data_IF_858536103302
#
_entry.id   IF_858536103302
#
_cell.length_a   1.000
_cell.length_b   1.000
_cell.length_c   1.000
_cell.angle_alpha   90.00
_cell.angle_beta   90.00
_cell.angle_gamma   90.00
#
_symmetry.space_group_name_H-M   'P 1'
#
loop_
_entity.id
_entity.type
_entity.pdbx_description
1 polymer ?
#
# COMPACT_ATOMS: atom_id res chain seq x y z
N UNK A 1 0.08 23.78 2.38
CA UNK A 1 -0.06 23.84 1.64
C UNK A 1 -0.04 25.35 0.48
N UNK A 2 0.04 25.62 -0.89
CA UNK A 2 -0.12 26.81 -1.31
C UNK A 2 -1.43 26.98 -2.20
N UNK A 3 -2.42 27.84 -1.81
CA UNK A 3 -3.57 28.12 -2.22
C UNK A 3 -3.40 29.46 -2.87
N UNK A 4 -3.71 29.87 -3.80
CA UNK A 4 -3.63 30.91 -4.86
C UNK A 4 -5.33 31.43 -5.15
N UNK A 5 -4.86 32.88 -4.66
CA UNK A 5 -5.84 33.89 -4.64
C UNK A 5 -5.97 35.15 -5.30
N UNK A 6 -6.30 35.10 -6.85
CA UNK A 6 -5.38 36.26 -7.23
C UNK A 6 -4.07 36.52 -7.21
N UNK A 7 -3.19 37.71 -6.74
CA UNK A 7 -2.38 38.23 -6.57
C UNK A 7 -1.66 37.82 -5.06
N UNK A 8 -2.63 37.68 -4.26
CA UNK A 8 -2.16 37.21 -2.94
C UNK A 8 -1.44 35.77 -2.84
N UNK A 9 -0.53 35.43 -2.84
CA UNK A 9 0.54 34.36 -1.99
C UNK A 9 -0.07 34.52 -0.71
N UNK A 10 -0.99 33.43 -0.33
CA UNK A 10 -1.45 33.30 1.26
C UNK A 10 -0.69 32.10 1.63
N UNK A 11 0.85 32.19 2.39
CA UNK A 11 1.23 31.32 2.48
C UNK A 11 1.00 30.36 4.19
N UNK A 12 -0.44 29.41 3.77
CA UNK A 12 -0.41 29.14 5.30
C UNK A 12 0.54 28.03 5.86
N UNK A 13 1.45 28.27 7.06
CA UNK A 13 2.43 27.49 7.16
C UNK A 13 0.84 26.56 8.18
N UNK A 14 0.54 25.55 7.53
CA UNK A 14 0.21 24.62 8.47
C UNK A 14 1.59 23.98 9.36
N UNK A 15 1.36 24.65 10.77
CA UNK A 15 2.24 24.17 11.45
C UNK A 15 2.21 22.13 11.47
N UNK A 16 2.37 20.86 10.39
CA UNK A 16 2.45 19.87 11.09
C UNK A 16 2.62 19.76 12.39
N UNK A 17 2.35 19.61 13.63
CA UNK A 17 2.44 19.43 14.85
C UNK A 17 2.11 17.95 14.31
N UNK A 18 3.71 17.25 13.94
CA UNK A 18 3.77 15.96 13.75
C UNK A 18 5.17 15.43 15.27
N UNK A 19 3.77 14.58 16.21
CA UNK A 19 3.90 13.75 17.35
C UNK A 19 4.55 12.54 16.82
N UNK A 20 4.33 12.26 15.67
CA UNK A 20 4.84 11.06 14.64
C UNK A 20 5.68 9.97 15.87
N UNK A 21 5.15 8.85 16.20
CA UNK A 21 5.60 8.19 17.53
C UNK A 21 6.68 7.69 16.38
N UNK A 22 8.00 7.05 17.00
CA UNK A 22 8.87 6.33 16.57
C UNK A 22 8.14 4.81 16.32
N UNK A 23 8.49 4.54 14.98
CA UNK A 23 7.76 2.95 15.27
C UNK A 23 8.72 2.58 14.96
N UNK A 24 9.08 1.33 15.99
CA UNK A 24 10.24 0.01 15.62
C UNK A 24 10.02 -0.72 14.90
N UNK A 25 8.97 -1.34 14.29
CA UNK A 25 8.97 -2.00 13.06
C UNK A 25 9.43 -1.40 11.65
N UNK A 26 10.37 -0.56 11.59
CA UNK A 26 10.76 -0.23 10.65
C UNK A 26 12.40 0.30 10.83
N UNK A 27 13.25 -0.04 9.67
CA UNK A 27 14.60 0.86 10.58
C UNK A 27 14.75 1.22 8.53
N UNK A 28 16.12 1.83 9.21
CA UNK A 28 16.34 2.47 8.04
C UNK A 28 17.67 3.01 7.73
N UNK A 29 18.33 2.51 6.37
CA UNK A 29 19.94 2.88 6.61
C UNK A 29 20.20 3.79 5.16
N UNK A 30 20.59 4.93 5.14
CA UNK A 30 21.34 5.85 3.98
C UNK A 30 22.40 5.34 3.79
N UNK A 31 22.84 5.00 2.40
CA UNK A 31 23.98 5.36 1.47
C UNK A 31 23.69 6.73 1.56
N UNK A 32 24.90 7.41 1.32
CA UNK A 32 24.69 9.18 0.76
C UNK A 32 25.85 8.88 -0.67
N UNK A 33 26.76 8.03 -0.78
CA UNK A 33 27.60 7.87 -1.78
C UNK A 33 27.45 7.55 -2.88
N UNK A 34 26.33 6.30 -2.44
CA UNK A 34 25.46 5.41 -3.77
C UNK A 34 23.77 5.78 -3.77
N UNK A 35 23.74 7.30 -3.12
CA UNK A 35 21.88 7.26 -3.17
C UNK A 35 21.40 6.62 -3.17
N UNK A 36 21.30 4.99 -1.60
CA UNK A 36 20.56 4.68 -2.12
C UNK A 36 20.27 4.58 -0.53
N UNK A 37 18.87 4.31 -0.40
CA UNK A 37 17.87 3.62 0.81
C UNK A 37 17.06 2.94 1.55
N UNK A 38 17.59 2.39 2.36
CA UNK A 38 17.27 0.66 2.32
C UNK A 38 16.43 0.86 3.88
N UNK A 39 14.92 0.63 3.52
CA UNK A 39 14.10 0.39 4.24
C UNK A 39 14.04 -0.98 4.96
N UNK A 40 14.23 -1.20 6.30
CA UNK A 40 13.84 -2.84 6.70
C UNK A 40 12.47 -2.60 7.12
N UNK A 41 11.44 -3.50 6.65
CA UNK A 41 9.76 -3.11 7.32
C UNK A 41 9.34 -4.36 7.59
N UNK A 42 9.13 -4.59 8.82
CA UNK A 42 8.52 -5.30 10.01
C UNK A 42 6.93 -5.53 10.20
N UNK A 43 6.55 -6.83 9.94
CA UNK A 43 5.23 -6.87 10.03
C UNK A 43 4.47 -8.52 10.20
N UNK A 44 3.81 -8.38 11.04
CA UNK A 44 2.97 -9.56 11.19
C UNK A 44 1.48 -10.32 10.69
N UNK A 45 1.93 -11.30 10.36
CA UNK A 45 0.84 -11.83 9.30
C UNK A 45 -0.04 -13.42 9.87
N UNK A 46 -0.83 -13.05 10.09
CA UNK A 46 -1.48 -14.73 11.27
C UNK A 46 -2.52 -15.25 9.63
N UNK A 47 -2.40 -16.95 9.80
CA UNK A 47 -3.69 -18.01 9.47
C UNK A 47 -5.14 -17.80 9.50
N UNK A 48 -5.58 -17.00 8.73
CA UNK A 48 -7.25 -17.33 9.31
C UNK A 48 -7.73 -17.91 8.06
N UNK A 49 -6.90 -18.94 7.62
CA UNK A 49 -7.52 -20.28 6.58
C UNK A 49 -8.18 -19.69 5.42
N UNK A 50 -9.40 -20.22 5.06
CA UNK A 50 -10.22 -20.35 3.92
C UNK A 50 -11.74 -19.99 4.03
N UNK A 51 -12.13 -18.86 3.56
CA UNK A 51 -13.01 -18.36 3.72
C UNK A 51 -14.30 -19.14 2.47
N UNK A 52 -15.54 -19.26 2.73
CA UNK A 52 -15.95 -20.08 2.06
C UNK A 52 -15.62 -21.27 0.91
N UNK A 53 -15.03 -22.22 1.65
CA UNK A 53 -14.22 -23.37 1.09
C UNK A 53 -15.23 -24.16 0.15
N UNK A 54 -14.26 -24.17 -0.96
CA UNK A 54 -14.99 -24.87 -2.04
C UNK A 54 -13.99 -26.47 -2.51
N UNK A 55 -14.31 -27.50 -2.10
CA UNK A 55 -13.49 -28.65 -2.40
C UNK A 55 -13.37 -29.14 -3.52
N UNK A 56 -13.98 -28.34 -4.81
CA UNK A 56 -13.38 -28.59 -6.21
C UNK A 56 -11.96 -27.17 -6.10
N UNK A 57 -11.78 -26.78 -5.47
CA UNK A 57 -10.54 -25.16 -5.22
C UNK A 57 -9.47 -25.89 -3.95
N UNK A 58 -8.01 -26.27 -4.53
CA UNK A 58 -7.19 -26.88 -3.48
C UNK A 58 -6.52 -25.16 -3.27
N UNK A 59 -6.81 -24.96 -1.78
CA UNK A 59 -6.34 -23.91 -1.06
C UNK A 59 -4.92 -23.50 -1.31
N UNK A 60 -4.53 -22.13 -1.79
CA UNK A 60 -3.00 -21.72 -2.27
C UNK A 60 -2.17 -22.02 -0.69
N UNK A 61 -2.42 -21.75 0.57
CA UNK A 61 -1.85 -22.11 1.70
C UNK A 61 -1.23 -20.47 2.58
N UNK A 62 -1.02 -20.75 3.26
CA UNK A 62 -0.42 -19.07 4.06
C UNK A 62 1.04 -18.43 3.49
N UNK A 63 2.09 -19.87 3.74
CA UNK A 63 3.18 -19.69 2.93
C UNK A 63 3.33 -18.91 1.30
N UNK A 64 2.33 -19.22 0.63
CA UNK A 64 2.30 -18.58 -0.35
C UNK A 64 1.71 -17.21 -0.38
N UNK A 65 0.62 -16.99 0.25
CA UNK A 65 -0.35 -15.64 1.03
C UNK A 65 1.06 -14.94 1.77
N UNK A 66 2.00 -15.11 2.36
CA UNK A 66 3.09 -14.60 3.15
C UNK A 66 3.75 -13.89 2.11
N UNK A 67 4.35 -15.31 1.05
CA UNK A 67 5.35 -14.78 -0.34
C UNK A 67 4.65 -13.26 -1.12
N UNK A 68 3.15 -13.68 -1.43
CA UNK A 68 2.96 -12.57 -1.78
C UNK A 68 2.13 -11.30 -1.40
N UNK A 69 1.98 -11.45 -0.23
CA UNK A 69 2.55 -9.99 0.91
C UNK A 69 3.70 -9.52 0.66
N UNK A 70 4.61 -10.42 0.86
CA UNK A 70 5.96 -9.73 0.72
C UNK A 70 6.54 -9.01 -0.53
N UNK A 71 6.11 -9.98 -1.45
CA UNK A 71 6.17 -9.83 -2.94
C UNK A 71 5.64 -7.57 -3.14
N UNK A 72 4.04 -8.17 -3.02
CA UNK A 72 3.43 -7.24 -2.93
C UNK A 72 3.70 -5.47 -2.29
N UNK A 73 4.34 -5.54 -1.00
CA UNK A 73 4.77 -4.48 -0.20
C UNK A 73 5.80 -4.44 -0.93
N UNK A 74 7.14 -5.15 -1.07
CA UNK A 74 8.19 -4.69 -1.93
C UNK A 74 8.05 -3.77 -3.36
N UNK A 75 7.41 -4.35 -3.50
CA UNK A 75 6.65 -3.74 -5.28
C UNK A 75 6.38 -2.35 -5.30
N UNK A 76 5.53 -2.22 -4.64
CA UNK A 76 4.59 -0.99 -4.60
C UNK A 76 4.71 -0.23 -3.43
N UNK A 77 5.90 -0.57 -2.79
CA UNK A 77 6.46 0.86 -1.85
C UNK A 77 7.47 1.31 -2.15
N UNK A 78 9.21 0.73 -2.82
CA UNK A 78 9.92 1.08 -3.57
C UNK A 78 9.59 1.97 -4.77
N UNK A 79 10.73 2.79 -4.53
CA UNK A 79 11.30 3.84 -5.39
C UNK A 79 12.38 3.92 -5.99
N UNK A 80 12.73 3.32 -6.74
CA UNK A 80 14.31 2.92 -7.31
C UNK A 80 14.48 3.42 -8.84
N UNK A 81 13.21 3.10 -9.37
CA UNK A 81 13.16 3.27 -10.77
C UNK A 81 12.87 1.91 -11.64
N UNK A 82 12.94 0.93 -11.23
CA UNK A 82 12.91 -0.60 -11.77
C UNK A 82 11.64 -0.79 -12.37
N UNK A 83 10.72 0.27 -12.23
CA UNK A 83 9.52 0.14 -13.28
C UNK A 83 9.60 1.05 -14.43
N UNK A 84 8.21 0.62 -14.55
CA UNK A 84 8.18 1.58 -16.53
C UNK A 84 8.53 2.73 -15.87
N UNK A 85 9.07 3.71 -17.54
CA UNK A 85 9.45 4.68 -17.38
C UNK A 85 8.32 5.98 -16.42
N UNK A 86 8.21 6.78 -15.42
CA UNK A 86 7.57 7.53 -14.83
C UNK A 86 7.11 7.16 -13.56
N UNK A 87 7.32 5.95 -13.21
CA UNK A 87 6.15 5.07 -11.78
C UNK A 87 7.45 4.52 -11.20
N UNK A 88 7.49 4.90 -9.73
CA UNK A 88 8.19 4.89 -9.04
C UNK A 88 9.61 4.79 -8.90
N UNK A 89 9.75 6.74 -9.19
CA UNK A 89 11.41 7.38 -9.58
C UNK A 89 11.55 7.56 -8.15
N UNK A 90 13.11 7.20 -8.20
CA UNK A 90 13.84 8.49 -6.93
C UNK A 90 12.88 9.31 -6.33
N UNK A 91 13.48 9.69 -4.85
CA UNK A 91 12.98 10.35 -4.19
C UNK A 91 13.82 11.77 -4.54
N UNK A 92 13.22 13.05 -5.02
CA UNK A 92 14.33 13.78 -5.82
C UNK A 92 14.56 14.61 -4.33
N UNK A 93 15.34 15.13 -3.78
CA UNK A 93 15.97 15.69 -2.29
C UNK A 93 16.75 17.01 -3.44
N UNK A 94 17.68 18.40 -2.41
CA UNK A 94 18.28 19.06 -2.41
C UNK A 94 20.58 18.39 -2.57
N UNK A 95 20.32 17.52 -1.92
CA UNK A 95 21.06 16.06 -1.78
C UNK A 95 21.02 15.65 -3.13
N UNK A 96 20.44 15.57 -3.86
CA UNK A 96 20.36 14.79 -5.18
C UNK A 96 19.64 13.33 -4.84
N UNK A 97 18.74 12.60 -6.26
CA UNK A 97 17.89 11.62 -5.86
C UNK A 97 18.54 10.17 -5.54
N UNK A 98 17.64 9.81 -4.76
CA UNK A 98 18.05 8.53 -3.98
C UNK A 98 17.11 7.68 -4.61
N UNK A 99 17.65 6.30 -4.73
CA UNK A 99 16.78 5.64 -4.75
C UNK A 99 16.72 4.52 -3.47
N UNK A 100 15.06 4.13 -3.42
CA UNK A 100 14.45 3.78 -2.11
C UNK A 100 13.96 1.86 -2.24
N UNK A 101 14.66 1.44 -1.86
CA UNK A 101 14.56 -0.10 -1.59
C UNK A 101 13.79 -0.41 -0.44
N UNK A 102 12.93 -1.26 -0.49
CA UNK A 102 11.85 -2.35 0.90
C UNK A 102 12.54 -3.79 0.71
N UNK A 103 12.74 -4.16 2.01
CA UNK A 103 12.85 -4.95 2.37
C UNK A 103 12.13 -5.23 3.53
N UNK A 104 11.09 -6.53 3.20
CA UNK A 104 9.98 -6.80 4.54
C UNK A 104 10.16 -8.65 5.18
N UNK A 105 9.93 -8.30 5.95
CA UNK A 105 10.52 -8.90 7.10
C UNK A 105 9.10 -9.48 7.69
N UNK A 106 8.84 -10.33 7.91
CA UNK A 106 7.85 -11.53 8.40
C UNK A 106 7.45 -12.09 9.51
N UNK A 107 6.57 -11.76 10.94
CA UNK A 107 6.58 -12.39 12.08
C UNK A 107 8.08 -12.84 12.72
N UNK A 108 8.84 -11.17 12.59
CA UNK A 108 9.94 -11.05 13.29
C UNK A 108 9.35 -9.71 13.77
N UNK A 109 10.14 -9.46 15.65
CA UNK A 109 9.71 -9.00 16.13
C UNK A 109 11.07 -7.97 16.49
N UNK A 110 10.54 -6.41 16.43
CA UNK A 110 9.01 -6.02 16.69
C UNK A 110 8.53 -5.52 15.37
N UNK A 111 7.33 -6.13 15.28
CA UNK A 111 6.61 -5.82 14.08
C UNK A 111 5.28 -5.16 13.98
N UNK A 112 4.84 -4.31 13.40
CA UNK A 112 3.54 -3.60 13.03
C UNK A 112 2.29 -4.63 13.41
N UNK A 113 1.11 -3.86 14.02
CA UNK A 113 -0.07 -4.75 14.23
C UNK A 113 -0.52 -5.92 13.13
N UNK A 114 -0.96 -7.09 13.12
CA UNK A 114 -1.11 -8.15 12.67
C UNK A 114 -2.13 -7.84 11.49
N UNK A 115 -2.21 -8.72 10.69
CA UNK A 115 -3.06 -9.13 9.45
C UNK A 115 -3.47 -10.14 9.21
N UNK A 116 -4.43 -10.70 9.49
CA UNK A 116 -5.18 -11.59 9.09
C UNK A 116 -5.16 -11.82 7.42
N UNK A 117 -4.62 -12.67 6.73
CA UNK A 117 -4.33 -13.35 5.37
C UNK A 117 -5.39 -14.57 5.43
N UNK A 118 -6.71 -14.68 4.27
CA UNK A 118 -7.47 -15.13 4.01
C UNK A 118 -8.13 -15.55 2.44
N UNK A 119 -7.65 -16.76 2.45
CA UNK A 119 -8.29 -17.17 0.76
C UNK A 119 -9.20 -17.32 0.97
N UNK A 120 -10.55 -16.75 0.20
CA UNK A 120 -11.60 -16.68 -0.11
C UNK A 120 -12.25 -17.10 -1.61
N UNK A 121 -12.79 -18.07 -1.24
CA UNK A 121 -13.27 -19.40 -2.42
C UNK A 121 -14.75 -19.13 -2.69
N UNK A 122 -15.66 -17.97 -2.40
CA UNK A 122 -16.98 -17.75 -3.38
C UNK A 122 -16.68 -16.71 -4.67
N UNK A 123 -17.29 -17.34 -5.17
CA UNK A 123 -17.68 -16.54 -6.68
C UNK A 123 -17.83 -14.48 -6.57
N UNK A 124 -18.22 -14.38 -5.40
CA UNK A 124 -18.10 -12.84 -4.81
C UNK A 124 -17.02 -12.92 -4.02
N UNK A 125 -16.42 -11.47 -4.99
CA UNK A 125 -15.01 -11.03 -4.35
C UNK A 125 -15.40 -9.93 -2.76
N UNK A 126 -14.39 -10.43 -1.31
CA UNK A 126 -14.67 -9.77 -0.43
C UNK A 126 -13.52 -8.87 -0.55
N UNK A 127 -14.06 -7.66 0.31
CA UNK A 127 -13.19 -6.80 0.25
C UNK A 127 -12.02 -6.63 1.74
N UNK A 128 -10.77 -6.15 1.45
CA UNK A 128 -9.35 -5.94 2.60
C UNK A 128 -9.94 -4.99 3.20
N UNK A 129 -9.38 -4.67 4.29
CA UNK A 129 -9.54 -3.56 4.88
C UNK A 129 -9.26 -3.84 6.22
N UNK A 130 -8.10 -2.62 6.66
CA UNK A 130 -7.53 -2.27 7.99
C UNK A 130 -8.53 -0.70 8.28
N UNK A 131 -9.64 -0.71 8.46
CA UNK A 131 -10.30 0.03 9.10
C UNK A 131 -11.05 -0.16 10.46
N UNK A 132 -10.31 0.98 11.52
CA UNK A 132 -11.22 0.63 12.94
C UNK A 132 -10.87 -0.63 13.05
N UNK A 133 -9.54 -1.00 13.25
CA UNK A 133 -9.00 -2.40 13.86
C UNK A 133 -9.52 -3.53 13.78
N UNK A 134 -10.31 -3.88 12.11
CA UNK A 134 -10.34 -4.95 11.27
C UNK A 134 -9.29 -4.90 10.53
N UNK A 135 -8.27 -6.26 10.49
CA UNK A 135 -7.11 -6.09 9.80
C UNK A 135 -7.18 -7.24 8.94
N UNK A 136 -7.51 -7.34 7.86
CA UNK A 136 -8.42 -8.27 7.15
C UNK A 136 -7.76 -8.76 5.62
N UNK A 137 -7.15 -9.13 4.86
CA UNK A 137 -6.65 -9.17 3.73
C UNK A 137 -7.03 -10.52 2.76
N UNK A 138 -7.83 -9.95 1.79
CA UNK A 138 -8.75 -11.53 0.80
C UNK A 138 -7.98 -11.80 -0.13
N UNK A 139 -7.18 -12.92 -0.36
CA UNK A 139 -6.98 -13.82 -1.48
C UNK A 139 -8.12 -14.51 -2.57
N UNK A 140 -9.18 -13.23 -3.07
CA UNK A 140 -10.41 -13.71 -3.43
C UNK A 140 -9.89 -14.98 -5.08
N UNK A 141 -9.64 -15.87 -4.77
CA UNK A 141 -9.42 -17.09 -5.56
C UNK A 141 -10.63 -17.29 -6.07
N UNK A 142 -11.73 -17.59 -5.39
CA UNK A 142 -13.11 -18.24 -6.26
C UNK A 142 -14.17 -17.14 -7.02
N UNK A 143 -13.83 -15.88 -7.05
CA UNK A 143 -14.03 -14.90 -7.97
C UNK A 143 -13.31 -15.20 -9.02
N UNK A 144 -12.06 -15.26 -9.31
CA UNK A 144 -11.60 -15.46 -10.45
C UNK A 144 -11.48 -17.13 -11.66
N UNK A 145 -11.87 -17.80 -10.55
CA UNK A 145 -12.06 -19.20 -10.53
C UNK A 145 -13.75 -18.82 -11.20
N UNK A 146 -14.80 -18.88 -10.75
CA UNK A 146 -16.43 -18.65 -11.17
C UNK A 146 -17.15 -17.63 -11.61
N UNK A 147 -16.01 -16.24 -11.54
CA UNK A 147 -17.11 -15.22 -11.78
C UNK A 147 -17.67 -14.55 -12.94
N UNK A 148 -18.43 -14.34 -13.21
CA UNK A 148 -19.88 -14.56 -14.18
C UNK A 148 -19.04 -13.23 -15.39
N UNK A 149 -17.71 -12.80 -14.68
CA UNK A 149 -16.99 -11.70 -15.40
C UNK A 149 -16.30 -12.12 -16.02
N UNK A 150 -15.16 -12.79 -15.64
CA UNK A 150 -13.80 -13.16 -15.85
C UNK A 150 -13.63 -13.97 -17.32
N UNK A 151 -12.75 -13.43 -18.37
CA UNK A 151 -12.13 -14.51 -19.52
C UNK A 151 -12.11 -16.05 -19.22
N UNK A 152 -12.38 -16.49 -19.33
CA UNK A 152 -12.49 -18.58 -19.46
C UNK A 152 -10.68 -18.00 -20.17
N UNK A 153 -9.58 -18.86 -19.32
CA UNK A 153 -8.13 -19.12 -20.13
C UNK A 153 -7.05 -18.18 -19.11
N UNK A 154 -7.34 -17.67 -18.34
CA UNK A 154 -6.36 -16.89 -17.64
C UNK A 154 -6.37 -17.50 -16.16
N UNK A 155 -4.99 -17.70 -15.60
CA UNK A 155 -5.08 -18.15 -14.45
C UNK A 155 -5.43 -17.78 -13.37
N UNK A 156 -6.25 -18.12 -12.53
CA UNK A 156 -7.21 -17.35 -11.41
C UNK A 156 -6.43 -17.30 -10.13
N UNK A 157 -5.43 -18.32 -10.13
CA UNK A 157 -4.23 -17.92 -8.67
C UNK A 157 -3.66 -16.53 -8.90
N UNK A 158 -2.71 -16.57 -10.57
CA UNK A 158 -2.01 -15.55 -10.64
C UNK A 158 -2.86 -14.34 -10.25
N UNK A 159 -4.24 -14.27 -10.95
CA UNK A 159 -4.92 -12.90 -10.89
C UNK A 159 -5.19 -12.25 -9.64
N UNK A 160 -5.78 -13.29 -8.89
CA UNK A 160 -6.13 -13.11 -6.99
C UNK A 160 -5.05 -12.83 -6.52
N UNK A 161 -3.63 -12.95 -6.92
CA UNK A 161 -2.19 -12.82 -6.47
C UNK A 161 -1.62 -11.26 -7.29
N UNK A 162 -2.37 -10.65 -8.39
CA UNK A 162 -2.15 -9.59 -8.26
C UNK A 162 -2.79 -8.52 -7.79
N UNK A 163 -4.16 -8.79 -7.80
CA UNK A 163 -5.11 -8.18 -6.66
C UNK A 163 -4.61 -8.05 -5.33
N UNK A 164 -3.99 -9.45 -4.76
CA UNK A 164 -3.98 -9.63 -3.42
C UNK A 164 -2.27 -8.74 -2.94
N UNK A 165 -1.83 -8.73 -3.85
CA UNK A 165 -0.61 -7.98 -3.74
C UNK A 165 -0.71 -6.64 -3.34
N UNK A 166 -1.37 -5.94 -4.49
CA UNK A 166 -1.95 -4.55 -4.19
C UNK A 166 -2.71 -4.18 -2.96
N UNK A 167 -3.71 -4.87 -2.58
CA UNK A 167 -4.37 -4.94 -1.21
C UNK A 167 -3.71 -4.96 -0.24
N UNK A 168 -2.29 -6.12 -0.30
CA UNK A 168 -1.58 -6.09 0.95
C UNK A 168 -0.83 -4.86 1.19
N UNK A 169 -0.54 -4.03 0.11
CA UNK A 169 0.24 -2.99 -0.19
C UNK A 169 -0.26 -1.73 0.70
N UNK A 170 -1.50 -1.74 0.40
CA UNK A 170 -2.11 -0.91 0.49
C UNK A 170 -3.27 -1.00 1.59
N UNK A 171 -3.44 -2.14 2.34
CA UNK A 171 -3.72 -2.30 3.44
C UNK A 171 -2.91 -1.65 5.01
N UNK A 172 -1.58 -2.46 4.31
CA UNK A 172 -0.28 -2.52 5.46
C UNK A 172 -0.05 -0.90 5.27
N UNK A 173 -0.41 -0.22 3.92
CA UNK A 173 -0.05 1.19 4.22
C UNK A 173 -1.04 2.06 5.03
N UNK A 174 -1.77 2.00 5.69
CA UNK A 174 -2.67 2.49 6.39
C UNK A 174 -2.25 2.17 7.64
N UNK A 175 -1.30 1.69 8.52
CA UNK A 175 0.06 1.28 9.29
C UNK A 175 1.16 2.68 9.00
N UNK A 176 1.59 3.25 8.23
CA UNK A 176 2.17 4.11 7.66
C UNK A 176 1.49 5.73 7.92
N UNK A 177 0.27 5.28 7.26
CA UNK A 177 0.21 6.91 6.96
C UNK A 177 -0.97 7.16 8.76
N UNK A 178 -1.49 6.25 9.43
CA UNK A 178 -1.97 6.33 10.85
C UNK A 178 -0.78 6.68 11.96
N UNK A 179 0.37 6.47 11.49
CA UNK A 179 1.32 6.70 12.82
C UNK A 179 2.03 8.51 12.19
N UNK A 180 2.10 8.41 10.79
CA UNK A 180 2.66 9.48 10.48
C UNK A 180 1.36 10.82 10.70
N UNK A 181 -0.24 10.53 9.85
CA UNK A 181 -0.92 11.77 9.65
C UNK A 181 -2.09 11.18 10.22
N UNK A 182 -2.53 9.96 11.06
CA UNK A 182 -3.22 10.14 12.42
C UNK A 182 -4.43 9.09 11.41
N UNK A 183 -5.47 8.87 12.31
CA UNK A 183 -6.45 7.42 12.27
C UNK A 183 -7.23 8.34 11.04
N UNK A 184 -7.96 9.51 10.94
CA UNK A 184 -8.52 10.31 10.05
C UNK A 184 -8.14 10.64 8.87
N UNK A 185 -6.66 10.90 8.56
CA UNK A 185 -6.10 10.81 7.15
C UNK A 185 -5.81 9.60 6.78
N UNK A 186 -5.64 8.49 7.42
CA UNK A 186 -5.53 6.75 6.90
C UNK A 186 -7.07 6.60 6.54
N UNK A 187 -7.96 6.85 6.98
CA UNK A 187 -8.99 6.03 7.43
C UNK A 187 -10.04 6.63 5.63
N UNK A 188 -9.86 8.16 5.50
CA UNK A 188 -10.12 8.58 4.68
C UNK A 188 -9.59 9.00 3.09
N UNK A 189 -8.41 7.90 3.30
CA UNK A 189 -7.60 7.57 2.28
C UNK A 189 -6.77 9.05 1.10
N UNK A 190 -6.20 9.65 2.15
CA UNK A 190 -5.55 11.09 2.61
C UNK A 190 -7.02 12.31 1.82
N UNK A 191 -8.38 12.09 2.26
CA UNK A 191 -9.24 13.22 2.07
C UNK A 191 -10.40 12.56 0.26
N UNK A 192 -9.50 11.19 -0.14
CA UNK A 192 -10.56 10.71 -1.37
C UNK A 192 -11.23 9.87 -1.28
N UNK A 193 -11.69 9.69 0.36
CA UNK A 193 -12.60 8.71 0.01
C UNK A 193 -13.76 9.17 1.93
N UNK A 194 -15.02 8.62 1.97
CA UNK A 194 -15.78 9.13 2.93
C UNK A 194 -15.45 8.10 3.86
N UNK A 195 -15.43 8.95 5.27
CA UNK A 195 -14.88 8.50 6.45
C UNK A 195 -15.76 7.11 6.94
N UNK A 196 -16.94 7.46 6.94
CA UNK A 196 -18.35 6.51 7.27
C UNK A 196 -18.45 5.35 6.10
N UNK A 197 -18.52 3.78 7.28
CA UNK A 197 -18.61 2.88 6.21
C UNK A 197 -20.12 2.92 5.37
N UNK A 198 -20.67 2.24 4.32
CA UNK A 198 -19.30 1.92 3.82
C UNK A 198 -18.61 2.70 2.57
N UNK A 199 -17.02 2.59 2.47
CA UNK A 199 -16.25 3.80 1.97
C UNK A 199 -16.10 3.74 0.29
N UNK A 200 -16.31 4.80 0.21
CA UNK A 200 -16.40 4.97 -1.69
C UNK A 200 -15.47 6.19 -1.65
N UNK A 201 -14.56 5.92 -3.39
CA UNK A 201 -14.66 7.25 -3.88
C UNK A 201 -15.27 8.25 -3.76
N UNK A 202 -14.48 9.82 -3.41
CA UNK A 202 -15.69 10.79 -3.36
C UNK A 202 -15.80 11.25 -4.86
N UNK A 203 -16.67 11.60 -5.50
CA UNK A 203 -16.64 11.89 -7.09
C UNK A 203 -15.59 12.67 -7.92
N UNK A 204 -14.79 13.34 -7.30
CA UNK A 204 -13.71 14.14 -7.27
C UNK A 204 -12.22 13.39 -8.05
N UNK A 205 -12.22 12.20 -7.06
CA UNK A 205 -10.97 11.78 -6.96
C UNK A 205 -10.81 10.89 -7.95
N UNK A 206 -10.34 11.21 -9.58
CA UNK A 206 -10.56 10.46 -10.65
C UNK A 206 -8.89 10.05 -10.97
N UNK A 207 -9.03 8.59 -11.39
CA UNK A 207 -7.35 8.22 -11.88
C UNK A 207 -7.07 9.38 -12.43
N UNK A 208 -5.74 8.74 -12.54
CA UNK A 208 -4.91 10.44 -13.24
C UNK A 208 -4.97 9.31 -15.10
N UNK A 209 -4.62 10.17 -15.86
CA UNK A 209 -4.59 9.60 -17.22
C UNK A 209 -3.23 8.76 -17.57
N UNK A 210 -2.33 9.66 -16.78
CA UNK A 210 -1.01 9.13 -17.60
C UNK A 210 -0.11 8.98 -15.75
N UNK A 211 0.80 8.27 -15.75
CA UNK A 211 1.72 8.32 -14.57
C UNK A 211 1.32 7.55 -13.80
N UNK A 212 1.66 7.74 -12.56
CA UNK A 212 1.46 7.11 -10.95
C UNK A 212 0.00 7.49 -10.53
N UNK A 213 -0.57 6.07 -10.24
CA UNK A 213 -1.29 6.27 -8.94
C UNK A 213 -0.71 5.94 -8.03
N UNK A 214 -1.66 7.04 -6.62
CA UNK A 214 -0.97 6.86 -5.34
C UNK A 214 -1.90 5.79 -4.93
N UNK A 215 -1.27 4.35 -4.35
CA UNK A 215 -1.77 3.74 -3.90
C UNK A 215 -2.44 3.66 -2.87
N UNK A 216 -2.07 4.85 -1.92
CA UNK A 216 -3.32 5.12 -1.04
C UNK A 216 -4.61 6.01 -1.34
N UNK A 217 -5.02 6.48 -2.23
CA UNK A 217 -6.06 6.81 -2.11
C UNK A 217 -7.13 5.90 -3.36
N UNK A 218 -8.42 6.09 -2.81
CA UNK A 218 -9.56 5.98 -3.73
C UNK A 218 -9.55 6.47 -4.99
N UNK A 219 -10.18 5.95 -5.60
CA UNK A 219 -10.64 6.98 -6.77
C UNK A 219 -11.99 6.27 -7.61
N UNK A 220 -12.91 7.58 -8.42
CA UNK A 220 -14.05 7.34 -8.86
C UNK A 220 -13.72 6.83 -10.42
N UNK A 221 -14.75 6.20 -10.95
CA UNK A 221 -14.66 5.42 -12.21
C UNK A 221 -14.14 4.43 -12.11
N UNK A 222 -13.31 3.94 -13.61
CA UNK A 222 -13.09 2.63 -14.11
C UNK A 222 -11.88 3.31 -14.72
N UNK A 223 -10.86 1.98 -14.79
CA UNK A 223 -9.21 1.79 -15.25
C UNK A 223 -9.05 0.42 -15.19
N UNK A 224 -8.10 0.28 -16.24
CA UNK A 224 -7.36 -1.03 -16.93
C UNK A 224 -7.01 -1.95 -16.02
N UNK A 225 -7.44 -3.01 -15.28
CA UNK A 225 -6.11 -3.89 -14.34
C UNK A 225 -5.13 -3.82 -14.39
N UNK A 226 -4.66 -4.04 -15.67
CA UNK A 226 -2.83 -3.88 -16.48
C UNK A 226 -2.27 -2.62 -15.91
N UNK A 227 -3.32 -1.48 -15.82
CA UNK A 227 -2.65 -0.03 -15.83
C UNK A 227 -3.15 0.06 -14.69
N UNK A 228 -3.63 -0.15 -13.14
CA UNK A 228 -3.63 -0.25 -12.15
C UNK A 228 -2.71 -1.18 -11.61
N UNK A 229 -2.19 -1.94 -11.71
CA UNK A 229 -0.94 -3.02 -10.93
C UNK A 229 -0.11 -1.93 -11.79
N UNK A 230 0.02 -1.79 -12.86
CA UNK A 230 1.72 -1.42 -13.41
C UNK A 230 2.04 0.11 -12.88
N UNK A 231 1.10 0.83 -12.52
CA UNK A 231 1.11 2.56 -11.97
C UNK A 231 0.35 2.48 -10.73
N UNK A 232 0.00 1.77 -10.10
CA UNK A 232 0.00 2.21 -8.67
C UNK A 232 1.20 2.08 -7.93
N UNK A 233 1.57 3.04 -7.04
CA UNK A 233 3.24 3.09 -6.11
C UNK A 233 2.57 4.10 -5.30
N UNK A 234 3.30 3.71 -3.79
CA UNK A 234 3.01 4.49 -2.86
C UNK A 234 4.07 6.15 -3.35
N UNK A 235 3.31 7.05 -3.35
CA UNK A 235 4.14 8.47 -3.37
C UNK A 235 5.09 8.66 -2.56
N UNK A 236 5.69 9.65 -3.07
CA UNK A 236 7.12 10.38 -2.59
C UNK A 236 6.96 10.26 -1.35
N UNK A 237 5.48 11.24 -0.94
CA UNK A 237 5.29 11.66 -0.01
C UNK A 237 5.27 10.03 1.24
N UNK A 238 4.71 9.70 0.90
CA UNK A 238 4.09 8.57 1.89
C UNK A 238 5.59 7.49 2.40
N UNK A 239 6.47 7.46 1.26
CA UNK A 239 7.84 6.69 1.42
C UNK A 239 8.60 7.58 2.43
N UNK A 240 8.57 9.16 2.25
CA UNK A 240 8.96 9.71 3.03
C UNK A 240 8.60 9.82 4.40
N UNK A 241 7.17 9.35 4.73
CA UNK A 241 6.65 9.53 5.79
C UNK A 241 7.02 8.19 6.11
N UNK A 242 7.47 6.95 5.45
CA UNK A 242 7.75 5.35 6.38
C UNK A 242 9.46 5.71 6.74
N UNK A 243 9.99 6.71 6.20
CA UNK A 243 11.58 6.82 6.72
C UNK A 243 11.58 7.82 7.58
N UNK A 244 10.50 8.88 7.70
CA UNK A 244 10.64 9.55 8.91
C UNK A 244 9.93 8.73 10.46
N UNK A 245 9.39 7.92 9.93
CA UNK A 245 8.87 6.83 11.33
C UNK A 245 9.89 5.98 11.86
N UNK A 246 11.15 5.89 11.35
CA UNK A 246 12.07 5.37 11.60
C UNK A 246 13.02 5.65 12.59
N UNK A 247 13.09 6.84 12.56
CA UNK A 247 13.63 7.70 13.22
C UNK A 247 15.28 7.66 13.13
N UNK A 248 16.20 8.33 12.27
CA UNK A 248 17.29 7.84 11.65
C UNK A 248 18.46 8.26 12.64
N UNK A 249 18.72 6.99 13.87
CA UNK A 249 20.21 6.96 14.51
C UNK A 249 21.19 7.53 13.76
N UNK A 250 21.47 8.83 13.76
CA UNK A 250 23.03 8.98 13.59
C UNK A 250 23.90 9.01 14.72
N UNK A 251 24.81 8.12 14.93
CA UNK A 251 26.04 7.96 15.53
C UNK A 251 26.76 8.82 15.26
N UNK A 252 26.97 10.07 16.06
CA UNK A 252 28.35 10.43 15.40
C UNK A 252 29.20 10.19 16.57
#
# INVERSE_FOLDING_TARGET
>A
LIALCGDMMIKVDYPLKTSANEEDWIDVKVDKNQKIVDVSWRVEFEDDGVSHKDDRIAPVGFEKLKQLAKDGMEYYWARNGMRNPGIGNNITTPHGKYNVNISVSINIDPAMDSFDLIEEQDLESVRSSAFMGRMNIYFNRGYYEYGRGYKKGADPVFKAGLEFKLDVAHETGHMILKSYGGNTYSWEHKGTSNLVPPQYALPHSVYPGTGEIDLMKYYDGHIYTSDLYARSVAVENDVCAMIWLSRVKFHD
#
